data_IF_844450468552
#
_entry.id   IF_844450468552
#
_cell.length_a   1.000
_cell.length_b   1.000
_cell.length_c   1.000
_cell.angle_alpha   90.00
_cell.angle_beta   90.00
_cell.angle_gamma   90.00
#
_symmetry.space_group_name_H-M   'P 1'
#
loop_
_entity.id
_entity.type
_entity.pdbx_description
1 polymer ?
#
# COMPACT_ATOMS: atom_id res chain seq x y z
N UNK A 1 -53.81 -17.21 23.82
CA UNK A 1 -52.72 -16.55 23.17
C UNK A 1 -53.30 -15.43 23.73
N UNK A 2 -53.96 -15.09 24.43
CA UNK A 2 -54.76 -13.65 25.07
C UNK A 2 -54.00 -12.63 26.24
N UNK A 3 -52.92 -13.30 27.06
CA UNK A 3 -52.93 -12.73 28.60
C UNK A 3 -51.38 -12.08 28.37
N UNK A 4 -50.94 -12.04 27.15
CA UNK A 4 -49.35 -11.25 27.41
C UNK A 4 -49.54 -9.86 27.00
N UNK A 5 -50.80 -8.88 26.05
CA UNK A 5 -50.76 -7.77 25.79
C UNK A 5 -51.68 -7.36 26.84
N UNK A 6 -52.54 -7.56 27.46
CA UNK A 6 -53.02 -6.90 28.91
C UNK A 6 -51.92 -6.46 30.10
N UNK A 7 -51.20 -6.70 29.77
CA UNK A 7 -49.24 -6.63 31.07
C UNK A 7 -48.90 -5.45 30.96
N UNK A 8 -49.43 -4.36 29.56
CA UNK A 8 -48.72 -2.95 29.28
C UNK A 8 -49.62 -1.81 29.37
N UNK A 9 -50.69 -2.17 29.20
CA UNK A 9 -51.05 -0.63 29.20
C UNK A 9 -51.67 -0.21 30.83
N UNK A 10 -51.03 -0.13 31.47
CA UNK A 10 -51.43 0.20 33.12
C UNK A 10 -50.61 1.31 33.48
N UNK A 11 -48.91 1.42 32.82
CA UNK A 11 -48.51 2.45 33.68
C UNK A 11 -48.12 3.51 32.94
N UNK A 12 -49.03 4.69 33.94
CA UNK A 12 -48.99 6.19 33.38
C UNK A 12 -46.96 6.61 33.81
N UNK A 13 -46.36 6.52 33.06
CA UNK A 13 -45.14 7.19 33.53
C UNK A 13 -44.92 8.50 33.66
N UNK A 14 -44.29 8.70 34.81
CA UNK A 14 -44.51 10.94 34.51
C UNK A 14 -43.18 11.07 33.79
N UNK A 15 -43.93 12.32 33.21
CA UNK A 15 -43.37 13.35 31.57
C UNK A 15 -42.16 13.01 32.23
N UNK A 16 -41.40 13.79 33.37
CA UNK A 16 -40.65 13.82 33.51
C UNK A 16 -39.75 12.35 33.75
N UNK A 17 -40.26 10.95 34.31
CA UNK A 17 -39.27 9.59 34.07
C UNK A 17 -39.36 9.28 32.09
N UNK A 18 -40.16 9.57 31.67
CA UNK A 18 -40.18 9.18 30.21
C UNK A 18 -39.20 10.32 29.75
N UNK A 19 -38.45 11.88 30.16
CA UNK A 19 -37.63 12.38 29.37
C UNK A 19 -36.38 11.73 30.25
N UNK A 20 -35.94 11.15 31.16
CA UNK A 20 -35.06 10.49 31.88
C UNK A 20 -34.44 9.71 31.04
N UNK A 21 -35.76 8.90 30.82
CA UNK A 21 -35.44 7.05 29.90
C UNK A 21 -34.62 7.32 28.35
N UNK A 22 -35.63 8.63 27.38
CA UNK A 22 -35.35 9.26 26.49
C UNK A 22 -33.59 9.46 26.39
N UNK A 23 -33.21 10.66 27.36
CA UNK A 23 -31.66 11.46 27.49
C UNK A 23 -30.67 10.44 27.76
N UNK A 24 -31.14 9.38 28.40
CA UNK A 24 -30.22 7.70 28.80
C UNK A 24 -30.18 6.94 27.35
N UNK A 25 -31.49 6.43 26.86
CA UNK A 25 -31.26 5.82 25.85
C UNK A 25 -30.43 6.47 24.73
N UNK A 26 -30.67 8.03 24.42
CA UNK A 26 -29.77 7.76 23.47
C UNK A 26 -28.05 8.44 24.02
N UNK A 27 -27.86 8.84 25.22
CA UNK A 27 -26.45 8.73 25.58
C UNK A 27 -25.94 7.37 25.08
N UNK A 28 -26.63 6.16 25.67
CA UNK A 28 -26.27 5.04 25.25
C UNK A 28 -26.11 4.43 23.24
N UNK A 29 -27.03 5.49 22.71
CA UNK A 29 -26.87 4.82 21.51
C UNK A 29 -25.86 6.19 21.17
N UNK A 30 -25.31 7.13 21.71
CA UNK A 30 -24.04 7.70 21.05
C UNK A 30 -22.50 6.90 21.47
N UNK A 31 -22.81 6.62 22.72
CA UNK A 31 -21.64 5.64 23.10
C UNK A 31 -21.41 4.38 22.47
N UNK A 32 -22.40 4.28 21.87
CA UNK A 32 -22.34 2.72 21.13
C UNK A 32 -21.94 2.97 19.29
N UNK A 33 -22.46 4.44 18.91
CA UNK A 33 -21.84 4.77 17.65
C UNK A 33 -20.55 5.24 18.04
N UNK A 34 -19.97 6.04 18.94
CA UNK A 34 -18.96 6.26 18.62
C UNK A 34 -17.66 5.20 18.88
N UNK A 35 -18.04 3.93 19.62
CA UNK A 35 -17.07 2.80 19.71
C UNK A 35 -17.34 2.26 17.98
N UNK A 36 -18.37 2.12 17.36
CA UNK A 36 -18.29 2.03 16.28
C UNK A 36 -17.01 2.59 15.14
N UNK A 37 -17.43 4.13 15.29
CA UNK A 37 -16.55 4.68 13.99
C UNK A 37 -15.34 4.79 14.75
N UNK A 38 -14.73 4.44 16.21
CA UNK A 38 -12.99 3.98 16.18
C UNK A 38 -12.44 3.21 15.30
N UNK A 39 -13.17 2.19 14.59
CA UNK A 39 -12.50 0.88 14.11
C UNK A 39 -12.60 1.18 12.83
N UNK A 40 -13.16 2.36 12.36
CA UNK A 40 -13.06 2.59 10.57
C UNK A 40 -11.77 3.97 11.06
N UNK A 41 -10.35 3.49 11.36
CA UNK A 41 -9.30 4.12 10.71
C UNK A 41 -9.16 3.22 9.38
N UNK A 42 -9.71 3.94 8.57
CA UNK A 42 -9.20 4.23 7.19
C UNK A 42 -7.81 4.28 7.38
N UNK A 43 -6.75 2.99 7.21
CA UNK A 43 -5.52 3.27 6.93
C UNK A 43 -5.46 3.88 5.84
N UNK A 44 -5.10 5.53 5.61
CA UNK A 44 -4.48 6.12 5.15
C UNK A 44 -3.41 5.11 5.02
N UNK A 45 -3.25 4.39 4.25
CA UNK A 45 -1.49 3.92 3.11
C UNK A 45 -0.82 4.99 3.32
N UNK A 46 0.10 6.18 4.35
CA UNK A 46 0.86 6.94 4.13
C UNK A 46 1.36 6.51 2.86
N UNK A 47 1.64 8.38 2.35
CA UNK A 47 2.12 8.53 1.31
C UNK A 47 3.49 8.34 1.20
N UNK A 48 3.65 6.87 0.53
CA UNK A 48 5.15 6.45 0.45
C UNK A 48 5.82 7.61 -0.36
N UNK A 49 6.67 8.24 0.82
CA UNK A 49 7.70 8.92 -0.22
C UNK A 49 9.04 8.57 -0.61
N UNK A 50 9.76 9.12 -1.74
CA UNK A 50 11.24 8.60 -1.77
C UNK A 50 11.99 8.95 -1.01
N UNK A 51 12.95 7.85 -0.37
CA UNK A 51 13.94 8.49 0.52
C UNK A 51 15.14 7.63 0.36
N UNK A 52 16.06 8.71 0.33
CA UNK A 52 17.93 8.29 0.21
C UNK A 52 18.31 6.54 0.90
N UNK A 53 18.33 6.06 -0.07
CA UNK A 53 19.00 3.89 0.15
C UNK A 53 19.66 4.06 0.75
N UNK A 54 20.40 4.91 1.48
CA UNK A 54 21.68 4.68 2.50
C UNK A 54 20.99 3.94 3.40
N UNK A 55 19.40 4.84 4.08
CA UNK A 55 18.88 4.45 5.20
C UNK A 55 18.27 2.66 4.95
N UNK A 56 18.53 1.91 3.64
CA UNK A 56 18.87 0.98 3.83
C UNK A 56 19.79 -0.06 4.24
N UNK A 57 19.72 -1.24 4.09
CA UNK A 57 20.64 -2.16 5.07
C UNK A 57 21.99 -2.16 4.35
N UNK A 58 23.14 -2.13 4.73
CA UNK A 58 24.25 -2.21 3.17
C UNK A 58 24.53 -3.32 2.77
N UNK A 59 24.78 -4.49 3.05
CA UNK A 59 24.67 -5.59 2.21
C UNK A 59 23.09 -5.86 1.95
N UNK A 60 21.57 -5.97 1.53
CA UNK A 60 20.74 -5.68 1.23
C UNK A 60 21.27 -4.62 -0.03
N UNK A 61 21.59 -3.31 0.02
CA UNK A 61 22.04 -2.55 -1.02
C UNK A 61 23.11 -2.96 -1.46
N UNK A 62 23.87 -4.02 -1.16
CA UNK A 62 25.34 -4.25 -2.32
C UNK A 62 24.50 -5.18 -3.32
N UNK A 63 24.01 -6.17 -2.60
CA UNK A 63 23.12 -6.70 -3.53
C UNK A 63 22.04 -6.38 -4.54
N UNK A 64 21.30 -5.12 -4.25
CA UNK A 64 20.65 -4.45 -5.08
C UNK A 64 21.24 -3.85 -6.69
N UNK A 65 22.41 -3.52 -5.55
CA UNK A 65 23.18 -2.76 -7.25
C UNK A 65 24.36 -4.13 -7.87
N UNK A 66 24.85 -4.96 -7.06
CA UNK A 66 24.94 -5.86 -8.15
C UNK A 66 24.30 -7.07 -9.08
N UNK A 67 22.88 -7.39 -8.26
CA UNK A 67 21.88 -7.51 -9.33
C UNK A 67 21.45 -6.75 -10.58
N UNK A 68 21.69 -5.70 -10.97
CA UNK A 68 21.29 -4.18 -11.59
C UNK A 68 22.02 -3.61 -12.07
N UNK A 69 23.34 -3.66 -11.57
CA UNK A 69 24.03 -2.43 -11.88
C UNK A 69 25.38 -3.59 -12.80
N UNK A 70 25.61 -4.27 -13.69
CA UNK A 70 26.53 -4.78 -14.86
C UNK A 70 27.37 -3.57 -15.37
N UNK A 71 28.86 -3.21 -15.05
CA UNK A 71 29.28 -1.89 -15.63
C UNK A 71 30.95 -2.95 -15.55
N UNK A 72 31.49 -3.02 -17.48
CA UNK A 72 33.01 -3.25 -17.22
C UNK A 72 34.02 -2.39 -16.05
N UNK A 73 33.60 -1.55 -14.64
CA UNK A 73 34.18 -0.86 -13.45
C UNK A 73 33.90 -1.43 -12.81
N UNK A 74 32.88 -2.19 -12.53
CA UNK A 74 32.23 -3.30 -11.38
C UNK A 74 31.40 -2.07 -10.48
N UNK A 75 30.92 -3.00 -9.20
CA UNK A 75 29.87 -2.73 -8.41
C UNK A 75 30.35 -1.32 -7.86
N UNK A 76 31.45 -1.71 -7.43
CA UNK A 76 32.17 -0.31 -6.64
C UNK A 76 32.22 1.07 -7.52
N UNK A 77 31.91 1.11 -8.71
CA UNK A 77 32.23 2.40 -8.98
C UNK A 77 30.66 3.24 -8.92
N UNK A 78 29.58 2.32 -8.40
CA UNK A 78 28.41 2.62 -8.38
C UNK A 78 28.21 3.75 -7.14
N UNK A 79 27.57 5.03 -7.56
CA UNK A 79 27.54 5.94 -6.08
C UNK A 79 26.34 5.74 -5.73
N UNK A 80 26.31 4.74 -4.88
CA UNK A 80 24.75 4.55 -3.99
C UNK A 80 24.12 6.01 -3.50
N UNK A 81 24.94 7.06 -3.21
CA UNK A 81 24.12 8.40 -2.53
C UNK A 81 23.22 8.79 -3.16
N UNK A 82 23.23 8.41 -4.55
CA UNK A 82 21.99 8.35 -5.62
C UNK A 82 21.11 8.10 -5.62
N UNK A 83 21.15 6.64 -4.98
CA UNK A 83 19.91 6.01 -4.97
C UNK A 83 18.27 6.46 -3.80
N UNK A 84 17.50 5.84 -4.47
CA UNK A 84 16.46 6.19 -3.63
C UNK A 84 15.33 4.78 -3.63
N UNK A 85 14.98 4.46 -2.16
CA UNK A 85 13.93 3.74 -2.03
C UNK A 85 12.79 4.17 -1.53
N UNK A 86 11.28 3.39 -2.20
CA UNK A 86 10.04 3.66 -1.81
C UNK A 86 9.68 2.27 -1.01
N UNK A 87 9.21 2.31 0.14
CA UNK A 87 8.74 1.45 1.13
C UNK A 87 7.14 1.39 0.85
N UNK A 88 6.85 0.16 0.23
CA UNK A 88 4.97 0.17 0.04
C UNK A 88 4.74 -1.16 0.70
N UNK A 89 3.60 -0.94 1.45
CA UNK A 89 2.94 -2.34 2.63
C UNK A 89 2.59 -3.11 1.41
N UNK A 90 3.31 -4.72 1.79
CA UNK A 90 3.06 -5.73 1.41
C UNK A 90 2.57 -7.51 2.19
N UNK A 91 1.28 -8.00 2.11
CA UNK A 91 1.85 -9.18 2.41
C UNK A 91 1.34 -9.90 2.02
N UNK A 92 2.57 -11.14 1.81
CA UNK A 92 2.91 -12.17 1.91
C UNK A 92 1.86 -13.16 1.94
N UNK A 93 2.49 -14.74 1.54
CA UNK A 93 1.72 -15.47 2.47
C UNK A 93 2.51 -15.86 3.71
N UNK A 94 3.32 -15.54 3.71
CA UNK A 94 4.58 -15.72 4.96
C UNK A 94 3.91 -14.73 6.57
N UNK A 95 3.54 -13.76 6.02
CA UNK A 95 3.37 -12.53 6.59
C UNK A 95 3.24 -11.54 6.36
N UNK A 96 3.41 -10.05 7.03
CA UNK A 96 3.15 -8.44 6.38
C UNK A 96 4.58 -8.41 6.73
N UNK A 97 5.32 -7.97 5.02
CA UNK A 97 6.42 -7.37 4.55
C UNK A 97 6.14 -5.89 3.77
N UNK A 98 7.48 -5.75 3.52
CA UNK A 98 7.29 -4.45 2.96
C UNK A 98 8.26 -4.30 1.37
N UNK A 99 7.48 -4.36 0.75
CA UNK A 99 8.53 -3.76 -0.91
C UNK A 99 8.97 -2.88 -0.93
N UNK A 100 10.41 -3.19 -1.04
CA UNK A 100 11.22 -1.85 -1.41
C UNK A 100 11.40 -1.80 -2.96
N UNK A 101 11.11 -0.59 -3.10
CA UNK A 101 10.83 0.10 -4.64
C UNK A 101 12.33 0.71 -5.09
N UNK A 102 13.53 0.64 -5.77
CA UNK A 102 14.14 1.45 -5.61
C UNK A 102 15.00 2.03 -7.15
N UNK A 103 14.73 3.44 -7.00
CA UNK A 103 15.15 3.86 -8.13
C UNK A 103 16.74 4.10 -8.13
N UNK A 104 17.43 3.99 -9.09
CA UNK A 104 19.09 3.71 -9.25
C UNK A 104 19.47 5.53 -9.34
N UNK A 105 19.03 6.15 -10.23
CA UNK A 105 19.18 7.77 -10.32
C UNK A 105 20.19 7.45 -11.32
N UNK A 106 20.91 6.64 -12.01
CA UNK A 106 22.15 6.42 -12.39
C UNK A 106 22.01 6.79 -14.03
N UNK A 107 22.72 7.05 -14.77
CA UNK A 107 22.71 7.58 -16.22
C UNK A 107 23.03 6.03 -16.93
N UNK A 108 23.66 5.27 -16.43
CA UNK A 108 24.32 4.05 -17.28
C UNK A 108 22.56 3.25 -16.92
N UNK A 109 21.77 3.29 -15.92
CA UNK A 109 20.35 3.20 -16.19
C UNK A 109 19.56 3.36 -16.31
N UNK A 110 19.64 4.80 -16.90
CA UNK A 110 18.88 5.29 -17.46
C UNK A 110 18.54 5.61 -19.23
N UNK A 111 17.88 5.49 -20.26
CA UNK A 111 18.14 5.15 -21.59
C UNK A 111 17.27 6.18 -22.38
N UNK A 112 17.30 6.05 -23.61
CA UNK A 112 15.81 6.64 -24.34
C UNK A 112 14.46 5.93 -24.16
N UNK A 113 15.18 4.10 -23.22
CA UNK A 113 13.29 3.33 -22.82
C UNK A 113 12.80 3.92 -21.15
N UNK A 114 13.57 4.53 -20.82
CA UNK A 114 13.29 4.88 -19.31
C UNK A 114 14.60 4.82 -18.14
N UNK A 115 14.21 4.98 -17.24
CA UNK A 115 15.14 4.70 -15.92
C UNK A 115 14.76 3.41 -15.79
N UNK A 116 15.84 2.81 -15.25
CA UNK A 116 15.27 1.33 -14.42
C UNK A 116 14.72 1.44 -12.76
N UNK A 117 14.06 0.49 -12.47
CA UNK A 117 13.63 0.57 -11.08
C UNK A 117 13.19 -1.15 -10.97
N UNK A 118 13.82 -1.32 -9.78
CA UNK A 118 13.64 -2.44 -9.44
C UNK A 118 12.92 -3.26 -7.91
N UNK A 119 12.08 -3.86 -8.04
CA UNK A 119 11.42 -4.12 -6.91
C UNK A 119 11.86 -5.53 -5.71
N UNK A 120 12.03 -5.09 -4.52
CA UNK A 120 12.63 -6.35 -3.85
C UNK A 120 11.38 -6.80 -3.16
N UNK A 121 10.90 -8.23 -2.09
CA UNK A 121 10.28 -8.45 -1.19
C UNK A 121 11.36 -9.28 -0.95
N UNK A 122 11.70 -9.48 0.73
CA UNK A 122 12.42 -10.50 1.29
C UNK A 122 14.04 -10.61 0.96
N UNK A 123 14.16 -9.36 0.36
CA UNK A 123 16.01 -9.69 -0.15
C UNK A 123 15.78 -9.90 -1.81
N UNK A 124 14.78 -10.94 -2.32
CA UNK A 124 14.35 -11.01 -3.52
C UNK A 124 13.79 -9.92 -4.36
N UNK A 125 14.64 -10.24 -5.63
CA UNK A 125 14.30 -9.37 -6.70
C UNK A 125 13.09 -10.01 -7.38
N UNK A 126 11.71 -9.07 -7.40
CA UNK A 126 10.34 -9.54 -7.68
C UNK A 126 9.96 -9.25 -8.74
N UNK A 127 10.26 -8.19 -9.02
CA UNK A 127 9.90 -7.08 -10.43
C UNK A 127 11.80 -5.96 -10.76
N UNK A 128 11.34 -6.41 -12.03
CA UNK A 128 12.64 -4.97 -12.39
C UNK A 128 11.98 -4.50 -13.81
N UNK A 129 11.67 -3.04 -13.92
CA UNK A 129 11.55 -3.16 -15.57
C UNK A 129 11.54 -1.48 -15.53
N UNK A 130 11.67 -0.93 -16.38
CA UNK A 130 12.26 0.39 -17.45
C UNK A 130 10.69 1.35 -17.38
N UNK A 131 11.20 2.95 -16.70
CA UNK A 131 10.04 3.15 -16.50
C UNK A 131 10.50 4.44 -17.02
N UNK A 132 9.75 5.36 -17.82
CA UNK A 132 9.95 6.36 -18.64
C UNK A 132 9.39 7.97 -18.01
N UNK A 133 8.51 7.71 -16.82
CA UNK A 133 8.36 8.88 -15.57
C UNK A 133 9.63 9.04 -14.95
N UNK A 134 9.75 10.05 -14.32
CA UNK A 134 11.02 10.05 -13.50
C UNK A 134 10.16 9.95 -11.65
N UNK A 135 8.96 10.36 -11.79
CA UNK A 135 7.91 10.19 -10.46
C UNK A 135 6.72 8.49 -11.36
N UNK A 136 6.91 7.49 -11.24
CA UNK A 136 6.03 7.02 -11.59
C UNK A 136 5.38 6.46 -10.52
N UNK A 137 3.45 6.63 -10.21
CA UNK A 137 3.09 6.29 -8.81
C UNK A 137 2.97 4.45 -8.50
N UNK A 138 3.22 4.02 -7.76
CA UNK A 138 3.00 2.77 -7.14
C UNK A 138 2.09 2.69 -6.40
N UNK A 139 1.47 1.45 -6.43
CA UNK A 139 -0.06 1.12 -5.70
C UNK A 139 -0.58 -0.26 -5.51
N UNK A 140 -0.51 -0.95 -4.67
CA UNK A 140 -0.95 -1.81 -4.29
C UNK A 140 -2.72 -2.29 -4.47
N UNK A 141 -3.00 -2.58 -5.69
CA UNK A 141 -4.40 -3.18 -5.10
C UNK A 141 -4.68 -4.39 -4.87
N UNK A 142 -5.66 -3.90 -3.39
CA UNK A 142 -5.79 -5.74 -2.95
C UNK A 142 -6.98 -6.12 -3.71
N UNK A 143 -6.43 -6.99 -4.44
CA UNK A 143 -8.22 -7.92 -5.26
C UNK A 143 -8.56 -9.17 -4.59
N UNK A 144 -9.95 -8.23 -3.87
CA UNK A 144 -11.24 -8.76 -3.15
C UNK A 144 -11.33 -9.88 -3.70
N UNK A 145 -11.23 -10.58 -5.11
CA UNK A 145 -10.80 -11.61 -5.77
C UNK A 145 -10.14 -12.63 -5.88
N UNK A 146 -10.09 -13.82 -5.05
CA UNK A 146 -8.98 -14.59 -4.81
C UNK A 146 -7.50 -14.40 -4.00
N UNK A 147 -7.76 -13.35 -3.32
CA UNK A 147 -6.33 -12.82 -2.24
C UNK A 147 -4.91 -12.56 -2.65
N UNK A 148 -4.82 -12.31 -4.37
CA UNK A 148 -3.72 -12.60 -5.63
C UNK A 148 -3.21 -10.71 -4.87
N UNK A 149 -2.20 -10.27 -4.10
CA UNK A 149 -1.80 -9.04 -4.41
C UNK A 149 -1.42 -8.82 -5.83
N UNK A 150 -1.73 -7.22 -6.50
CA UNK A 150 -1.18 -7.18 -7.64
C UNK A 150 -0.60 -5.51 -7.25
N UNK A 151 0.37 -5.02 -8.14
CA UNK A 151 0.70 -4.16 -8.23
C UNK A 151 0.65 -3.60 -9.70
N UNK A 152 -0.06 -1.97 -9.47
CA UNK A 152 -0.47 -1.06 -10.60
C UNK A 152 0.57 0.19 -10.50
N UNK A 153 1.49 -0.09 -11.52
CA UNK A 153 2.10 1.65 -12.03
C UNK A 153 2.11 1.80 -12.77
N UNK A 154 1.69 3.13 -12.34
CA UNK A 154 0.83 4.39 -13.50
C UNK A 154 2.03 5.52 -13.90
N UNK A 155 2.47 5.60 -14.89
CA UNK A 155 3.20 6.74 -15.54
C UNK A 155 2.55 7.64 -16.23
N UNK A 156 3.36 9.08 -16.78
CA UNK A 156 3.42 9.32 -18.32
C UNK A 156 2.94 8.59 -19.57
N UNK A 157 2.30 8.92 -20.23
CA UNK A 157 2.19 8.01 -21.75
C UNK A 157 3.02 9.26 -22.83
N UNK A 158 4.01 8.04 -23.48
CA UNK A 158 5.27 8.25 -24.98
C UNK A 158 4.86 10.32 -24.56
N UNK A 159 3.36 9.96 -25.88
CA UNK A 159 3.10 11.57 -25.89
C UNK A 159 3.05 12.47 -24.91
N UNK A 160 2.64 12.39 -23.43
CA UNK A 160 1.96 12.93 -23.04
C UNK A 160 0.99 13.41 -22.31
N UNK A 161 -0.01 12.61 -23.42
CA UNK A 161 -1.58 12.63 -23.79
C UNK A 161 -2.47 12.32 -22.69
N UNK A 162 -1.87 11.53 -21.38
CA UNK A 162 -2.18 11.04 -20.12
C UNK A 162 -1.22 10.18 -19.22
N UNK A 163 -2.23 9.81 -18.09
CA UNK A 163 -0.99 8.35 -17.41
C UNK A 163 -1.80 7.21 -18.12
N UNK A 164 -0.41 6.59 -18.28
CA UNK A 164 -0.96 4.75 -18.29
C UNK A 164 -0.51 3.96 -17.48
N UNK A 165 -1.26 3.27 -16.90
CA UNK A 165 -1.38 2.51 -15.90
C UNK A 165 -0.83 0.96 -16.79
N UNK A 166 0.38 0.05 -15.57
CA UNK A 166 0.53 -1.14 -15.82
C UNK A 166 0.69 -2.10 -14.64
N UNK A 167 -0.42 -3.36 -14.95
CA UNK A 167 -0.72 -3.79 -13.89
C UNK A 167 0.24 -5.09 -13.70
N UNK A 168 0.28 -5.61 -12.80
CA UNK A 168 1.26 -6.82 -12.33
C UNK A 168 0.97 -7.40 -10.83
N UNK A 169 0.74 -9.15 -11.18
CA UNK A 169 0.53 -9.65 -10.18
C UNK A 169 1.36 -10.63 -9.31
N UNK A 170 1.07 -10.79 -8.34
CA UNK A 170 2.01 -11.72 -7.45
C UNK A 170 1.80 -13.40 -7.76
N UNK A 171 2.66 -13.86 -8.39
CA UNK A 171 2.60 -15.45 -8.48
C UNK A 171 3.81 -16.40 -7.84
N UNK A 172 3.56 -15.98 -6.34
CA UNK A 172 4.77 -16.68 -5.29
C UNK A 172 6.09 -16.53 -5.47
N UNK A 173 6.81 -15.97 -6.52
CA UNK A 173 8.00 -15.49 -6.52
C UNK A 173 8.55 -14.35 -7.30
N UNK A 174 7.57 -13.52 -8.03
CA UNK A 174 7.83 -12.47 -9.11
C UNK A 174 6.36 -12.23 -9.07
N UNK A 175 6.46 -10.88 -9.53
CA UNK A 175 5.39 -9.88 -10.37
C UNK A 175 5.84 -10.11 -11.70
N UNK A 176 4.31 -10.91 -12.56
CA UNK A 176 3.85 -10.84 -14.20
C UNK A 176 3.10 -10.05 -14.28
N UNK A 177 3.44 -9.25 -15.11
CA UNK A 177 2.46 -8.39 -15.99
C UNK A 177 1.20 -8.93 -16.26
N UNK A 178 0.10 -8.26 -16.35
CA UNK A 178 -1.15 -8.58 -16.45
C UNK A 178 -2.13 -7.88 -17.27
N UNK A 179 -2.52 -8.07 -18.58
CA UNK A 179 -2.94 -7.41 -19.58
C UNK A 179 -4.45 -7.20 -19.30
#
# INVERSE_FOLDING_TARGET
MNNLAKAISGFKLNLRLRLYLAIAALAVLLLLGFSVFRNLSVTNSGLSTWSNASQIEPSLLSNVVQENYINSAGVETFDKSKMEVLRLPFVSSSGRDSAQVFRFNSQNLCGVGGCLYSIYIDRQKVLSTLLRSAEPKFKFLSVVNKGIPCLAIAQKSIDNSGEVESQYCWFGSSFLRVE
#
